data_IF_575987794282
#
_entry.id   IF_575987794282
#
_cell.length_a   1.000
_cell.length_b   1.000
_cell.length_c   1.000
_cell.angle_alpha   90.00
_cell.angle_beta   90.00
_cell.angle_gamma   90.00
#
_symmetry.space_group_name_H-M   'P 1'
#
loop_
_entity.id
_entity.type
_entity.pdbx_description
1 polymer ?
#
# COMPACT_ATOMS: atom_id res chain seq x y z
N UNK A 1 -5.05 47.79 -58.32
CA UNK A 1 -5.33 46.55 -58.20
C UNK A 1 -4.51 45.83 -56.90
N UNK A 2 -5.36 45.77 -55.77
CA UNK A 2 -4.55 45.71 -54.58
C UNK A 2 -4.39 43.91 -54.35
N UNK A 3 -3.42 43.21 -54.31
CA UNK A 3 -3.77 41.97 -53.78
C UNK A 3 -3.31 41.82 -52.04
N UNK A 4 -4.41 40.96 -51.70
CA UNK A 4 -4.20 40.92 -50.50
C UNK A 4 -3.71 39.33 -50.21
N UNK A 5 -2.52 39.01 -49.55
CA UNK A 5 -2.19 37.93 -49.10
C UNK A 5 -3.23 37.15 -48.01
N UNK A 6 -3.92 36.37 -47.58
CA UNK A 6 -4.23 35.65 -46.76
C UNK A 6 -3.28 34.86 -46.15
N UNK A 7 -2.51 34.80 -44.70
CA UNK A 7 -1.53 33.57 -44.62
C UNK A 7 -2.72 33.02 -43.68
N UNK A 8 -2.71 31.98 -43.86
CA UNK A 8 -3.08 30.99 -42.68
C UNK A 8 -2.61 30.49 -42.00
N UNK A 9 -2.56 30.44 -40.51
CA UNK A 9 -2.07 30.33 -39.62
C UNK A 9 -2.75 28.66 -39.30
N UNK A 10 -1.69 27.09 -39.75
CA UNK A 10 -2.16 26.15 -39.45
C UNK A 10 -1.83 25.95 -38.09
N UNK A 11 -3.03 25.48 -37.01
CA UNK A 11 -2.62 25.25 -35.58
C UNK A 11 -2.14 23.98 -35.23
N UNK A 12 -0.90 23.52 -35.54
CA UNK A 12 -0.55 22.19 -34.85
C UNK A 12 -0.67 21.95 -33.56
N UNK A 13 -2.00 20.82 -33.46
CA UNK A 13 -2.28 20.16 -32.35
C UNK A 13 -1.08 19.17 -31.65
N UNK A 14 -0.56 19.28 -30.88
CA UNK A 14 0.81 18.76 -30.32
C UNK A 14 -0.05 17.86 -29.95
N UNK A 15 -0.48 16.44 -30.29
CA UNK A 15 -1.28 15.34 -29.26
C UNK A 15 0.32 15.01 -28.41
N UNK A 16 -0.15 15.15 -27.30
CA UNK A 16 1.27 14.43 -25.88
C UNK A 16 1.23 13.01 -26.31
N UNK A 17 2.57 12.68 -26.98
CA UNK A 17 2.62 11.67 -26.74
C UNK A 17 3.04 10.76 -25.76
N UNK A 18 2.24 9.65 -25.32
CA UNK A 18 2.75 9.23 -24.05
C UNK A 18 3.55 8.94 -23.97
N UNK A 19 4.58 9.80 -22.64
CA UNK A 19 6.10 9.66 -22.20
C UNK A 19 6.50 7.91 -22.42
N UNK A 20 7.46 7.75 -23.41
CA UNK A 20 8.33 6.33 -22.89
C UNK A 20 8.89 6.06 -21.45
N UNK A 21 8.49 6.29 -20.56
CA UNK A 21 9.27 6.82 -19.06
C UNK A 21 8.17 5.89 -18.09
N UNK A 22 6.94 5.31 -19.12
CA UNK A 22 5.72 4.97 -17.91
C UNK A 22 6.00 3.11 -18.18
N UNK A 23 6.99 2.93 -19.61
CA UNK A 23 6.51 1.75 -19.70
C UNK A 23 7.58 0.30 -18.90
N UNK A 24 8.73 1.06 -17.91
CA UNK A 24 9.43 0.43 -17.10
C UNK A 24 8.99 0.73 -15.45
N UNK A 25 7.90 1.16 -15.02
CA UNK A 25 7.43 1.82 -13.93
C UNK A 25 6.37 0.47 -13.09
N UNK A 26 6.36 -0.04 -12.16
CA UNK A 26 5.83 -0.74 -10.90
C UNK A 26 5.01 -0.11 -9.73
N UNK A 27 3.98 0.66 -10.13
CA UNK A 27 3.90 2.15 -8.90
C UNK A 27 2.87 1.26 -8.20
N UNK A 28 2.52 0.16 -7.83
CA UNK A 28 1.43 -0.67 -7.56
C UNK A 28 1.75 -1.96 -6.86
N UNK A 29 1.07 -2.53 -6.02
CA UNK A 29 0.79 -3.81 -5.97
C UNK A 29 1.09 -4.51 -7.14
N UNK A 30 -0.15 -4.31 -8.15
CA UNK A 30 -0.47 -5.25 -8.94
C UNK A 30 0.15 -4.54 -10.39
N UNK A 31 1.24 -3.56 -10.43
CA UNK A 31 1.57 -2.72 -11.49
C UNK A 31 1.36 -1.48 -11.96
N UNK A 32 1.04 -0.93 -13.39
CA UNK A 32 0.30 0.06 -13.45
C UNK A 32 -1.12 -0.07 -13.92
N UNK A 33 -1.61 -1.40 -14.44
CA UNK A 33 -2.81 -1.49 -14.45
C UNK A 33 -3.24 -2.16 -13.78
N UNK A 34 -2.82 -2.70 -12.36
CA UNK A 34 -3.31 -2.94 -11.39
C UNK A 34 -4.11 -4.55 -11.24
N UNK A 35 -3.31 -4.99 -12.70
CA UNK A 35 -3.57 -6.84 -12.78
C UNK A 35 -2.45 -7.52 -13.02
N UNK A 36 -1.25 -7.26 -12.60
CA UNK A 36 0.04 -8.17 -12.43
C UNK A 36 0.52 -8.07 -13.95
N UNK A 37 0.22 -7.75 -14.85
CA UNK A 37 0.89 -7.49 -16.35
C UNK A 37 1.57 -6.36 -16.73
N UNK A 38 2.76 -7.04 -17.58
CA UNK A 38 3.18 -6.12 -18.11
C UNK A 38 2.90 -6.18 -19.91
N UNK A 39 2.67 -4.90 -20.43
CA UNK A 39 2.48 -5.10 -22.06
C UNK A 39 3.40 -5.15 -23.02
N UNK A 40 4.84 -4.55 -22.26
CA UNK A 40 6.00 -4.97 -23.06
C UNK A 40 7.10 -5.08 -22.05
N UNK A 41 8.01 -6.30 -22.07
CA UNK A 41 8.99 -6.62 -21.61
C UNK A 41 9.53 -7.93 -21.87
N UNK A 42 10.63 -8.32 -21.50
CA UNK A 42 11.21 -9.12 -21.77
C UNK A 42 12.25 -9.99 -20.58
N UNK A 43 11.21 -10.54 -19.86
CA UNK A 43 11.74 -11.27 -18.92
C UNK A 43 12.30 -12.72 -19.14
N UNK A 44 13.14 -12.71 -18.45
CA UNK A 44 14.16 -13.66 -18.67
C UNK A 44 13.11 -15.37 -17.99
N UNK A 45 13.12 -16.18 -19.22
CA UNK A 45 12.13 -17.44 -18.70
C UNK A 45 12.95 -18.51 -18.16
N UNK A 46 14.49 -18.23 -17.92
CA UNK A 46 15.12 -18.90 -17.22
C UNK A 46 16.38 -18.55 -16.22
N UNK A 47 16.07 -18.68 -14.87
CA UNK A 47 17.00 -17.81 -13.81
C UNK A 47 17.74 -19.06 -12.90
N UNK A 48 18.35 -18.71 -12.07
CA UNK A 48 19.29 -19.56 -10.96
C UNK A 48 19.93 -18.71 -9.73
N UNK A 49 20.58 -19.00 -9.13
CA UNK A 49 21.48 -18.03 -8.26
C UNK A 49 22.11 -17.43 -9.06
N UNK A 50 23.32 -17.90 -9.88
CA UNK A 50 24.13 -16.94 -10.32
C UNK A 50 23.82 -16.70 -12.04
N UNK A 51 22.51 -16.94 -12.68
CA UNK A 51 21.99 -16.76 -13.90
C UNK A 51 21.07 -16.02 -13.85
N UNK A 52 21.16 -14.90 -15.03
CA UNK A 52 20.18 -13.97 -14.79
C UNK A 52 19.62 -13.33 -13.45
N UNK A 53 20.38 -13.47 -12.52
CA UNK A 53 20.66 -12.09 -11.58
C UNK A 53 21.55 -10.87 -11.71
N UNK A 54 20.88 -10.04 -11.60
CA UNK A 54 21.61 -8.40 -11.64
C UNK A 54 22.64 -8.45 -10.31
N UNK A 55 21.84 -8.59 -9.42
CA UNK A 55 22.24 -8.02 -8.57
C UNK A 55 21.39 -9.15 -6.97
N UNK A 56 21.67 -9.27 -5.97
CA UNK A 56 21.11 -10.05 -4.66
C UNK A 56 21.68 -9.19 -3.39
N UNK A 57 20.50 -8.60 -2.63
CA UNK A 57 21.04 -7.60 -1.12
C UNK A 57 19.96 -8.42 0.06
N UNK A 58 20.28 -8.84 0.69
CA UNK A 58 20.03 -8.97 2.38
C UNK A 58 19.57 -7.87 2.50
N UNK A 59 18.24 -7.76 2.74
CA UNK A 59 17.26 -7.05 3.56
C UNK A 59 16.73 -7.52 5.03
N UNK A 60 17.31 -6.11 5.57
CA UNK A 60 16.77 -5.90 7.46
C UNK A 60 15.59 -6.88 7.50
N UNK A 61 15.27 -7.48 8.86
CA UNK A 61 13.87 -7.92 8.94
C UNK A 61 13.31 -8.65 8.24
N UNK A 62 11.70 -8.85 7.99
CA UNK A 62 10.81 -9.53 7.19
C UNK A 62 10.08 -8.52 6.67
N UNK A 63 8.83 -9.38 5.58
CA UNK A 63 7.61 -8.77 5.24
C UNK A 63 7.30 -9.73 3.74
N UNK A 64 5.92 -9.51 3.78
CA UNK A 64 5.79 -9.97 2.18
C UNK A 64 5.31 -9.14 1.16
N UNK A 65 5.62 -7.82 1.73
CA UNK A 65 5.57 -6.53 0.78
C UNK A 65 5.80 -6.96 -0.56
N UNK A 66 4.75 -6.54 -1.23
CA UNK A 66 5.92 -6.36 -2.86
C UNK A 66 6.30 -5.14 -2.88
N UNK A 67 7.62 -5.66 -3.94
CA UNK A 67 8.48 -3.78 -3.65
C UNK A 67 7.46 -3.58 -5.30
N UNK A 68 8.12 -2.05 -5.08
CA UNK A 68 7.30 -0.95 -6.16
C UNK A 68 8.51 -0.38 -7.16
N UNK A 69 8.47 0.04 -8.21
CA UNK A 69 9.40 0.69 -8.69
C UNK A 69 9.15 2.03 -9.56
N UNK A 70 9.78 2.85 -9.41
CA UNK A 70 9.61 4.10 -9.83
C UNK A 70 11.47 4.48 -10.44
N UNK A 71 10.91 4.68 -11.35
CA UNK A 71 12.87 5.32 -11.96
C UNK A 71 13.65 4.28 -11.75
N UNK A 72 14.87 4.83 -11.11
CA UNK A 72 15.53 4.03 -10.33
C UNK A 72 15.64 3.47 -9.08
N UNK A 73 14.80 4.05 -8.50
CA UNK A 73 14.19 3.52 -6.84
C UNK A 73 13.08 2.55 -7.36
N UNK A 74 13.16 1.61 -5.74
CA UNK A 74 12.59 0.23 -5.30
C UNK A 74 12.09 0.55 -4.08
N UNK A 75 11.25 0.68 -3.74
CA UNK A 75 10.49 0.83 -2.26
C UNK A 75 9.71 -0.29 -2.06
N UNK A 76 10.15 -0.95 -0.79
CA UNK A 76 9.57 -1.98 -0.01
C UNK A 76 9.28 -1.94 1.58
N UNK A 77 8.27 -2.42 2.17
CA UNK A 77 7.96 -2.02 3.72
C UNK A 77 8.34 -3.36 4.35
N UNK A 78 9.32 -3.31 5.50
CA UNK A 78 9.58 -4.35 6.56
C UNK A 78 9.46 -4.19 7.93
N UNK A 79 9.34 -5.24 8.46
CA UNK A 79 9.36 -5.28 10.06
C UNK A 79 10.52 -5.93 10.30
N UNK A 80 11.35 -5.52 11.52
CA UNK A 80 12.50 -5.44 12.11
C UNK A 80 12.24 -6.11 13.32
N UNK A 81 12.37 -6.88 14.04
CA UNK A 81 12.75 -6.95 15.44
C UNK A 81 13.95 -6.22 16.44
N UNK A 82 13.42 -5.80 17.00
CA UNK A 82 14.80 -4.83 17.88
C UNK A 82 15.46 -5.98 18.46
N UNK A 83 15.02 -7.28 18.98
CA UNK A 83 15.47 -7.96 20.07
C UNK A 83 15.02 -7.58 21.46
N UNK A 84 14.26 -6.17 21.90
CA UNK A 84 13.82 -5.83 22.92
C UNK A 84 12.75 -6.50 23.42
N UNK A 85 12.72 -7.25 25.05
CA UNK A 85 11.06 -7.40 25.09
C UNK A 85 10.13 -6.13 25.66
N UNK A 86 9.29 -6.20 25.68
CA UNK A 86 8.49 -5.34 25.70
C UNK A 86 7.82 -5.91 27.64
N UNK A 87 7.84 -4.58 28.10
CA UNK A 87 7.18 -4.99 29.52
C UNK A 87 5.75 -5.58 29.72
N UNK A 88 5.50 -5.71 31.02
CA UNK A 88 4.09 -6.30 31.27
C UNK A 88 2.94 -4.79 30.91
N UNK A 89 3.41 -3.58 31.43
CA UNK A 89 2.65 -2.55 30.91
C UNK A 89 2.86 -2.12 29.59
N UNK A 90 3.42 -2.39 28.76
CA UNK A 90 3.59 -1.97 27.21
C UNK A 90 2.66 -3.44 26.83
N UNK A 91 2.74 -4.71 27.05
CA UNK A 91 1.61 -5.85 26.90
C UNK A 91 0.29 -5.39 26.85
N UNK A 92 0.38 -4.88 27.98
CA UNK A 92 -1.37 -4.10 28.59
C UNK A 92 -1.75 -3.22 28.19
N UNK A 93 -0.90 -2.56 27.55
CA UNK A 93 -1.52 -1.48 26.32
C UNK A 93 -2.18 -1.81 25.43
N UNK A 94 -1.53 -2.70 24.69
CA UNK A 94 -1.54 -3.60 23.44
C UNK A 94 -2.86 -4.28 23.08
N UNK A 95 -3.23 -5.00 24.28
CA UNK A 95 -4.57 -5.72 24.34
C UNK A 95 -5.56 -4.90 23.96
N UNK A 96 -6.42 -4.66 22.41
CA UNK A 96 -7.23 -4.21 22.23
C UNK A 96 -8.85 -5.31 23.12
N UNK A 97 -9.71 -4.36 23.59
CA UNK A 97 -11.18 -5.22 23.92
C UNK A 97 -11.60 -4.36 22.71
N UNK A 98 -12.17 -6.00 22.22
CA UNK A 98 -13.46 -5.42 21.11
C UNK A 98 -14.51 -5.33 21.91
N UNK A 99 -15.27 -4.31 22.20
CA UNK A 99 -16.86 -4.61 22.38
C UNK A 99 -17.77 -5.32 21.69
N UNK A 100 -18.46 -6.30 22.33
CA UNK A 100 -19.54 -7.06 21.55
C UNK A 100 -18.85 -8.31 20.66
N UNK A 101 -17.58 -8.38 20.91
CA UNK A 101 -16.84 -9.64 20.37
C UNK A 101 -16.61 -11.15 21.23
N UNK A 102 -17.28 -11.80 20.44
CA UNK A 102 -17.27 -13.32 21.36
C UNK A 102 -15.47 -13.63 21.52
N UNK A 103 -15.33 -14.54 22.48
CA UNK A 103 -14.04 -14.62 22.81
C UNK A 103 -13.56 -15.30 21.58
N UNK A 104 -12.66 -14.91 21.10
CA UNK A 104 -11.62 -15.80 20.14
C UNK A 104 -11.52 -17.17 20.67
N UNK A 105 -12.26 -18.20 20.57
CA UNK A 105 -12.06 -19.90 21.32
C UNK A 105 -10.64 -20.18 21.02
N UNK A 106 -9.65 -19.69 19.91
CA UNK A 106 -8.73 -20.79 19.66
C UNK A 106 -7.85 -19.02 19.26
N UNK A 107 -6.64 -18.89 20.13
CA UNK A 107 -5.46 -17.88 19.32
C UNK A 107 -4.77 -18.63 19.42
N UNK A 108 -4.79 -18.79 17.17
CA UNK A 108 -3.68 -19.30 17.18
C UNK A 108 -2.08 -18.82 16.87
N UNK A 109 -2.23 -17.90 17.02
CA UNK A 109 -0.48 -16.64 17.01
C UNK A 109 -0.50 -16.44 18.74
N UNK A 110 1.02 -16.29 18.79
CA UNK A 110 1.24 -16.55 20.18
C UNK A 110 1.36 -14.63 20.01
N UNK A 111 0.99 -13.88 21.31
CA UNK A 111 0.86 -12.27 21.50
C UNK A 111 2.28 -12.20 21.62
N UNK A 112 2.62 -10.98 20.55
CA UNK A 112 3.96 -10.18 20.48
C UNK A 112 4.57 -10.16 21.60
N UNK A 113 6.36 -10.50 21.55
CA UNK A 113 6.76 -10.04 23.25
C UNK A 113 7.99 -9.11 22.71
N UNK A 114 8.50 -9.04 21.94
CA UNK A 114 9.07 -8.09 20.96
C UNK A 114 8.57 -6.61 20.43
N UNK A 115 9.32 -5.66 21.00
CA UNK A 115 9.39 -4.07 20.04
C UNK A 115 9.97 -4.54 17.94
N UNK A 116 9.16 -3.68 17.95
CA UNK A 116 9.70 -4.30 16.07
C UNK A 116 9.21 -2.47 15.72
N UNK A 117 10.71 -2.24 14.77
CA UNK A 117 10.79 -1.42 13.62
C UNK A 117 10.10 -1.68 12.62
N UNK A 118 9.16 -0.52 11.98
CA UNK A 118 8.20 -0.57 10.73
C UNK A 118 8.85 0.43 9.69
N UNK A 119 9.44 -0.04 9.04
CA UNK A 119 10.34 0.50 7.97
C UNK A 119 10.21 0.60 6.62
N UNK A 120 10.34 1.30 5.89
CA UNK A 120 10.53 1.64 4.71
C UNK A 120 11.66 2.18 4.26
N UNK A 121 12.57 0.91 2.91
CA UNK A 121 12.94 1.01 2.39
C UNK A 121 13.12 1.53 0.93
N UNK A 122 14.35 2.29 0.71
CA UNK A 122 14.59 2.25 -0.68
C UNK A 122 15.86 1.91 -1.57
N UNK A 123 15.48 1.21 -2.31
CA UNK A 123 16.87 0.33 -3.04
C UNK A 123 17.19 1.00 -4.26
N UNK A 124 18.86 1.52 -4.77
CA UNK A 124 18.80 1.79 -6.29
C UNK A 124 18.63 0.27 -6.91
N UNK A 125 17.52 0.03 -7.61
CA UNK A 125 17.01 -0.86 -8.72
C UNK A 125 18.41 -1.34 -9.58
N UNK A 126 19.24 -0.57 -9.96
CA UNK A 126 20.09 -0.63 -10.85
C UNK A 126 21.52 -1.05 -10.26
N UNK A 127 21.79 -1.07 -8.97
CA UNK A 127 23.14 -1.65 -8.15
C UNK A 127 22.36 -2.28 -7.02
N UNK A 128 21.34 -2.03 -6.22
CA UNK A 128 20.81 -2.90 -5.23
C UNK A 128 21.44 -2.54 -3.83
N UNK A 129 21.96 -1.16 -3.87
CA UNK A 129 22.58 -0.55 -2.85
C UNK A 129 20.95 0.65 -2.40
N UNK A 130 21.43 0.44 -0.68
CA UNK A 130 20.27 0.85 -0.12
C UNK A 130 20.87 2.77 -0.24
N UNK A 131 19.47 3.15 -1.11
CA UNK A 131 19.29 4.85 -0.83
C UNK A 131 19.05 5.53 0.58
N UNK A 132 18.12 5.00 1.16
CA UNK A 132 17.26 5.34 2.43
C UNK A 132 16.93 4.95 3.05
N UNK A 133 16.48 4.73 4.24
CA UNK A 133 15.64 3.40 5.00
C UNK A 133 15.21 4.56 6.36
N UNK A 134 13.59 4.35 6.55
CA UNK A 134 13.00 5.38 7.26
C UNK A 134 12.23 4.35 8.18
N UNK A 135 12.47 5.03 9.41
CA UNK A 135 11.25 4.02 10.69
C UNK A 135 10.23 4.86 10.87
N UNK A 136 8.85 4.11 10.46
CA UNK A 136 8.16 4.36 10.22
C UNK A 136 7.42 4.52 12.14
N UNK A 137 7.43 3.57 12.38
CA UNK A 137 6.85 3.01 13.65
C UNK A 137 8.08 2.25 14.30
N UNK A 138 8.37 2.57 15.88
CA UNK A 138 8.66 1.60 16.72
C UNK A 138 7.83 1.20 17.98
N UNK A 139 6.90 0.03 17.87
CA UNK A 139 6.42 -0.29 18.85
C UNK A 139 6.21 -1.97 18.69
N UNK A 140 5.80 -2.18 20.15
CA UNK A 140 4.86 -3.69 20.51
C UNK A 140 3.96 -4.11 19.42
N UNK A 141 3.96 -4.87 18.67
CA UNK A 141 3.00 -5.60 17.49
C UNK A 141 1.66 -5.23 18.60
N UNK A 142 0.27 -5.03 18.38
CA UNK A 142 -0.77 -5.45 19.42
C UNK A 142 -1.57 -6.73 19.47
N UNK A 143 -0.93 -7.95 17.87
CA UNK A 143 -1.43 -9.01 17.96
C UNK A 143 -0.44 -9.52 16.99
N UNK A 144 -0.35 -10.75 16.81
CA UNK A 144 0.27 -11.82 16.27
C UNK A 144 0.23 -11.80 14.76
N UNK A 145 0.93 -12.38 14.11
CA UNK A 145 0.79 -12.83 12.38
C UNK A 145 0.78 -13.88 12.23
N UNK A 146 0.29 -14.39 11.23
CA UNK A 146 0.34 -15.91 10.44
C UNK A 146 1.87 -16.33 9.91
N UNK A 147 2.06 -17.47 10.77
CA UNK A 147 3.70 -17.93 10.38
C UNK A 147 4.36 -17.83 9.16
N UNK A 148 3.44 -17.67 7.97
CA UNK A 148 3.54 -17.65 6.91
C UNK A 148 3.60 -16.46 6.17
N UNK A 149 3.68 -14.80 7.14
CA UNK A 149 3.77 -13.98 6.69
C UNK A 149 4.33 -12.73 7.64
N UNK A 150 4.25 -11.56 7.92
CA UNK A 150 5.19 -10.71 8.69
C UNK A 150 4.45 -9.25 8.89
N UNK A 151 4.33 -8.29 10.23
CA UNK A 151 3.93 -7.14 9.94
C UNK A 151 4.37 -6.50 9.29
N UNK A 152 4.61 -6.35 7.89
CA UNK A 152 4.79 -5.98 6.69
C UNK A 152 4.39 -6.06 5.52
N UNK A 153 2.72 -7.00 5.36
CA UNK A 153 2.65 -7.48 4.48
C UNK A 153 1.47 -6.86 3.11
N UNK A 154 1.27 -5.32 3.73
CA UNK A 154 0.68 -4.18 2.79
C UNK A 154 1.77 -3.85 1.77
N UNK A 155 1.67 -3.45 0.53
CA UNK A 155 2.51 -3.32 -0.09
C UNK A 155 2.64 -1.70 -0.80
N UNK A 156 3.79 -0.87 -0.77
CA UNK A 156 3.69 0.98 -0.57
C UNK A 156 2.95 1.18 -1.89
N UNK A 157 3.12 2.06 -2.79
CA UNK A 157 2.34 2.61 -4.01
C UNK A 157 2.51 4.23 -3.84
N UNK A 158 2.96 4.96 -5.53
CA UNK A 158 3.33 5.78 -5.98
C UNK A 158 2.75 6.30 -6.90
N UNK A 159 2.69 7.72 -6.80
CA UNK A 159 2.13 8.33 -8.08
C UNK A 159 3.28 9.36 -8.97
N UNK A 160 4.52 8.76 -8.42
CA UNK A 160 5.73 9.25 -9.27
C UNK A 160 5.97 10.89 -7.86
N UNK A 161 5.29 11.63 -7.45
CA UNK A 161 5.67 12.29 -6.67
C UNK A 161 5.92 12.24 -5.05
N UNK A 162 4.48 11.50 -4.40
CA UNK A 162 4.42 10.96 -3.76
C UNK A 162 5.16 9.42 -3.61
N UNK A 163 5.32 8.76 -2.16
CA UNK A 163 4.95 7.63 -1.99
C UNK A 163 3.87 7.42 -0.29
N UNK A 164 3.26 6.23 -0.70
CA UNK A 164 1.79 5.87 -0.28
C UNK A 164 1.74 4.86 0.84
N UNK A 165 2.17 4.46 2.11
CA UNK A 165 2.12 3.35 2.67
C UNK A 165 1.18 3.30 3.89
N UNK A 166 0.73 2.29 3.88
CA UNK A 166 -0.25 1.70 4.69
C UNK A 166 -0.09 0.34 5.82
N UNK A 167 0.52 0.92 6.98
CA UNK A 167 0.96 -0.52 7.90
C UNK A 167 -0.05 -0.84 8.87
N UNK A 168 -1.51 -0.66 8.66
CA UNK A 168 -2.78 -0.73 9.44
C UNK A 168 -2.95 0.09 10.34
N UNK A 169 -2.69 -1.21 11.70
CA UNK A 169 -2.97 -0.22 13.01
C UNK A 169 -1.84 0.89 13.18
N UNK A 170 -0.87 0.63 12.65
CA UNK A 170 0.64 1.66 12.76
C UNK A 170 0.56 2.85 12.06
N UNK A 171 -0.46 3.14 11.29
CA UNK A 171 -1.20 4.02 10.53
C UNK A 171 -0.82 4.05 8.94
N UNK A 172 -1.65 5.12 8.31
CA UNK A 172 -1.15 5.56 6.96
C UNK A 172 0.04 6.64 6.41
N UNK A 173 0.21 6.75 5.99
CA UNK A 173 1.54 7.77 6.24
C UNK A 173 1.69 7.99 4.57
N UNK A 174 2.43 9.68 4.52
CA UNK A 174 2.68 10.11 2.64
C UNK A 174 3.92 10.17 3.13
N UNK A 175 4.94 10.17 2.13
CA UNK A 175 6.64 10.77 2.04
C UNK A 175 6.56 11.06 0.77
N UNK A 176 7.57 12.17 0.59
CA UNK A 176 8.29 12.06 -0.43
C UNK A 176 9.03 11.31 -1.39
N UNK A 177 9.49 10.93 -2.08
CA UNK A 177 10.64 9.72 -2.51
C UNK A 177 12.05 9.95 -2.31
N UNK A 178 12.08 10.50 -1.39
CA UNK A 178 13.40 11.01 -0.97
C UNK A 178 13.35 10.40 0.65
N UNK A 179 12.12 10.58 1.25
CA UNK A 179 12.25 9.90 2.25
C UNK A 179 12.09 11.06 3.82
N UNK A 180 11.40 12.16 3.07
CA UNK A 180 11.17 12.65 3.97
C UNK A 180 9.23 12.31 4.05
N UNK A 181 8.75 12.63 5.51
CA UNK A 181 7.53 12.83 6.06
C UNK A 181 6.59 13.65 5.44
N UNK A 182 5.33 13.56 4.65
CA UNK A 182 4.44 14.53 4.50
C UNK A 182 3.09 14.74 5.35
N UNK A 183 2.78 13.24 5.76
CA UNK A 183 1.65 13.00 6.54
C UNK A 183 1.40 11.79 6.98
N UNK A 184 0.73 11.72 8.01
CA UNK A 184 0.49 10.21 8.95
C UNK A 184 -1.09 10.46 9.17
N UNK A 185 -1.46 9.37 9.55
CA UNK A 185 -2.70 9.18 9.66
C UNK A 185 -2.85 7.88 10.77
N UNK A 186 -3.42 8.13 12.04
CA UNK A 186 -4.44 6.94 12.59
C UNK A 186 -5.68 6.66 11.99
N UNK A 187 -6.38 5.50 11.93
CA UNK A 187 -6.93 5.00 11.81
C UNK A 187 -7.62 3.90 12.61
N UNK A 188 -6.66 3.81 13.82
CA UNK A 188 -7.68 2.98 15.11
C UNK A 188 -6.45 1.24 15.18
N UNK A 189 -7.25 1.12 15.44
CA UNK A 189 -6.04 -0.96 15.93
C UNK A 189 -7.17 -1.89 14.56
N UNK A 190 -6.60 -2.45 14.28
CA UNK A 190 -7.53 -3.87 13.54
C UNK A 190 -7.26 -4.97 15.15
N UNK A 191 -7.85 -5.76 14.78
CA UNK A 191 -7.89 -7.22 15.40
C UNK A 191 -8.79 -7.76 14.06
N UNK A 192 -7.27 -8.64 13.65
CA UNK A 192 -7.62 -9.40 12.85
C UNK A 192 -7.73 -11.05 12.90
N UNK A 193 -8.41 -11.60 12.04
CA UNK A 193 -9.33 -13.31 12.41
C UNK A 193 -7.97 -14.01 12.70
N UNK A 194 -8.08 -14.80 13.87
CA UNK A 194 -7.32 -15.51 14.48
C UNK A 194 -5.43 -15.01 14.31
N UNK A 195 -5.90 -13.31 14.83
CA UNK A 195 -4.78 -12.76 14.44
C UNK A 195 -3.56 -13.13 13.68
N UNK A 196 -4.41 -13.11 12.51
CA UNK A 196 -3.53 -13.56 11.20
C UNK A 196 -2.78 -12.32 10.69
N UNK A 197 -2.74 -11.07 11.07
CA UNK A 197 -2.10 -9.89 10.67
C UNK A 197 -2.95 -9.15 9.80
N UNK A 198 -2.93 -7.84 9.27
CA UNK A 198 -2.93 -6.91 8.63
C UNK A 198 -2.45 -7.14 6.98
N UNK A 199 -3.21 -6.86 6.10
CA UNK A 199 -2.20 -6.93 4.53
C UNK A 199 -2.92 -6.31 3.30
N UNK A 200 -4.04 -5.43 3.81
CA UNK A 200 -4.67 -5.21 2.63
C UNK A 200 -3.76 -3.04 1.81
N UNK A 201 -3.34 -3.63 0.74
CA UNK A 201 -2.94 -2.15 0.11
C UNK A 201 -3.39 -1.30 0.11
N UNK A 202 -3.14 -0.19 0.00
CA UNK A 202 -4.40 1.27 -0.44
C UNK A 202 -3.90 1.06 -1.98
N UNK A 203 -4.80 1.95 -2.53
CA UNK A 203 -4.72 2.18 -3.67
C UNK A 203 -4.92 3.83 -4.36
N UNK A 204 -4.69 4.16 -5.08
CA UNK A 204 -4.92 5.48 -5.55
C UNK A 204 -5.71 5.90 -6.77
N UNK A 205 -6.70 6.89 -6.82
CA UNK A 205 -7.35 7.39 -8.13
C UNK A 205 -7.50 9.28 -8.02
N UNK A 206 -6.62 9.92 -9.09
CA UNK A 206 -6.87 10.85 -9.22
C UNK A 206 -5.99 11.70 -7.62
N UNK A 207 -6.72 12.22 -6.58
CA UNK A 207 -6.37 13.28 -5.59
C UNK A 207 -7.09 11.97 -4.51
N UNK A 208 -7.61 10.71 -4.59
CA UNK A 208 -8.04 10.06 -3.62
C UNK A 208 -7.09 8.58 -3.24
N UNK A 209 -7.27 8.69 -1.71
CA UNK A 209 -6.17 7.43 -1.73
C UNK A 209 -7.28 7.15 -0.61
N UNK A 210 -7.54 5.26 -1.22
CA UNK A 210 -8.64 4.39 -0.64
C UNK A 210 -7.39 3.32 -0.19
N UNK A 211 -8.16 2.90 1.66
CA UNK A 211 -7.99 2.66 2.28
C UNK A 211 -9.15 1.60 2.90
N UNK A 212 -8.69 0.31 2.52
CA UNK A 212 -9.97 -0.90 3.54
C UNK A 212 -9.38 -1.27 4.61
N UNK A 213 -10.31 -1.21 5.56
CA UNK A 213 -9.97 -1.25 7.08
C UNK A 213 -10.99 -2.75 7.48
N UNK A 214 -10.95 -3.76 6.93
CA UNK A 214 -11.98 -5.38 7.28
C UNK A 214 -10.80 -5.75 8.06
N UNK A 215 -12.06 -6.00 9.49
CA UNK A 215 -11.33 -6.80 10.59
C UNK A 215 -12.33 -6.85 11.50
N UNK A 216 -12.17 -7.86 12.80
CA UNK A 216 -13.41 -8.61 13.84
C UNK A 216 -13.93 -7.45 14.46
N UNK A 217 -13.92 -6.40 14.54
CA UNK A 217 -14.62 -4.66 15.15
C UNK A 217 -15.29 -3.89 13.77
N UNK A 218 -15.83 -3.13 14.04
CA UNK A 218 -16.43 -1.95 13.17
C UNK A 218 -15.10 -1.87 11.97
N UNK A 219 -15.70 -2.88 10.30
CA UNK A 219 -15.50 -2.98 9.39
C UNK A 219 -15.50 -1.37 8.52
N UNK A 220 -15.00 -0.83 8.05
CA UNK A 220 -14.68 0.76 6.67
C UNK A 220 -14.26 0.20 6.08
N UNK A 221 -14.50 1.08 4.97
CA UNK A 221 -13.61 1.59 3.40
C UNK A 221 -13.48 3.40 3.82
N UNK A 222 -12.57 3.56 3.57
CA UNK A 222 -12.07 5.29 3.93
C UNK A 222 -11.53 5.91 2.62
N UNK A 223 -11.67 6.45 2.42
CA UNK A 223 -11.27 7.53 0.90
C UNK A 223 -10.49 9.03 1.65
N UNK A 224 -9.27 8.91 1.88
CA UNK A 224 -7.97 10.15 1.94
C UNK A 224 -7.89 10.82 1.00
N UNK A 225 -7.74 12.16 1.32
CA UNK A 225 -6.86 13.52 0.62
C UNK A 225 -5.61 12.62 0.35
N UNK A 226 -4.66 12.35 -1.19
CA UNK A 226 -3.63 12.06 -0.71
C UNK A 226 -2.38 13.36 -0.02
N UNK A 227 -2.85 14.58 -0.51
CA UNK A 227 -2.01 15.41 -0.23
C UNK A 227 -2.01 16.08 1.09
N UNK A 228 -2.89 15.48 1.92
CA UNK A 228 -3.09 16.07 3.18
C UNK A 228 -3.41 15.09 4.47
N UNK A 229 -3.45 13.40 3.86
CA UNK A 229 -4.06 13.01 4.56
C UNK A 229 -5.57 12.78 5.34
N UNK A 230 -6.38 13.78 5.19
CA UNK A 230 -7.70 14.39 5.74
C UNK A 230 -9.04 13.51 4.75
N UNK A 231 -9.57 13.06 5.85
CA UNK A 231 -10.99 11.54 5.21
C UNK A 231 -11.80 13.05 4.41
N UNK A 232 -12.07 12.12 3.17
CA UNK A 232 -12.54 12.89 2.00
C UNK A 232 -13.94 11.74 2.62
N UNK A 233 -14.54 10.69 2.52
CA UNK A 233 -15.27 10.14 2.63
C UNK A 233 -14.83 8.64 3.94
N UNK A 234 -15.40 8.33 4.26
CA UNK A 234 -15.93 7.12 4.81
C UNK A 234 -17.49 6.38 5.27
N UNK A 235 -17.03 4.99 4.69
CA UNK A 235 -18.63 4.31 4.99
C UNK A 235 -18.01 3.00 5.14
N UNK A 236 -18.75 2.53 6.42
CA UNK A 236 -18.76 1.88 7.32
C UNK A 236 -19.23 0.51 6.33
N UNK A 237 -18.82 -1.06 6.68
CA UNK A 237 -18.95 -2.06 5.73
C UNK A 237 -18.84 -3.08 7.34
N UNK A 238 -20.43 -4.09 6.95
CA UNK A 238 -20.45 -4.68 7.13
C UNK A 238 -20.07 -6.57 7.30
N UNK A 239 -18.62 -6.30 7.51
CA UNK A 239 -17.31 -7.42 6.57
C UNK A 239 -17.08 -7.70 7.96
N UNK A 240 -16.31 -8.84 8.12
CA UNK A 240 -14.75 -10.01 9.35
C UNK A 240 -14.05 -9.17 8.79
N UNK A 241 -12.72 -9.65 9.02
CA UNK A 241 -11.08 -9.26 8.57
C UNK A 241 -11.26 -9.82 6.63
N UNK A 242 -10.77 -9.19 5.90
CA UNK A 242 -10.29 -9.54 4.58
C UNK A 242 -9.09 -8.58 4.53
N UNK A 243 -8.60 -9.56 3.75
CA UNK A 243 -7.41 -8.83 3.18
C UNK A 243 -6.80 -8.69 1.97
N UNK A 244 -8.33 -8.12 1.35
CA UNK A 244 -8.51 -7.68 -0.14
C UNK A 244 -8.00 -6.04 -0.51
N UNK A 245 -7.15 -6.18 -1.21
CA UNK A 245 -6.65 -4.80 -1.95
C UNK A 245 -7.80 -4.31 -2.78
N UNK A 246 -8.31 -3.03 -2.77
CA UNK A 246 -9.43 -2.54 -3.48
C UNK A 246 -9.09 -2.07 -4.96
N UNK A 247 -10.00 -2.28 -5.97
CA UNK A 247 -9.57 -2.39 -7.00
C UNK A 247 -10.27 -0.80 -7.75
N UNK A 248 -9.97 0.15 -8.50
CA UNK A 248 -10.53 1.00 -8.98
C UNK A 248 -10.90 0.09 -10.45
N UNK A 249 -11.97 0.79 -10.94
CA UNK A 249 -12.45 0.18 -12.00
C UNK A 249 -13.55 1.37 -12.79
N UNK A 250 -13.29 2.17 -14.08
CA UNK A 250 -14.06 2.66 -14.90
C UNK A 250 -15.20 1.95 -15.71
N UNK A 251 -16.07 2.09 -15.43
CA UNK A 251 -17.72 1.57 -16.72
C UNK A 251 -18.42 2.39 -16.22
N UNK A 252 -18.87 2.81 -17.79
CA UNK A 252 -19.96 3.85 -18.11
C UNK A 252 -19.47 5.30 -17.95
N UNK A 253 -18.58 5.58 -17.94
CA UNK A 253 -17.74 7.07 -17.14
C UNK A 253 -17.97 7.22 -16.00
N UNK A 254 -18.30 6.00 -15.21
CA UNK A 254 -18.27 6.19 -13.72
C UNK A 254 -17.03 5.57 -13.13
N UNK A 255 -16.16 6.32 -11.78
CA UNK A 255 -15.25 5.87 -11.51
C UNK A 255 -15.37 5.23 -10.42
N UNK A 256 -15.19 3.67 -9.55
CA UNK A 256 -15.80 3.01 -8.53
C UNK A 256 -14.42 2.29 -7.90
N UNK A 257 -14.73 2.26 -6.92
CA UNK A 257 -13.62 1.12 -6.00
C UNK A 257 -14.60 -0.28 -6.14
N UNK A 258 -13.58 -1.47 -6.19
CA UNK A 258 -14.56 -2.44 -6.05
C UNK A 258 -13.68 -3.14 -5.26
N UNK A 259 -14.62 -3.58 -3.68
CA UNK A 259 -13.71 -4.83 -2.77
C UNK A 259 -14.34 -5.86 -2.44
N UNK A 260 -13.57 -7.14 -2.65
CA UNK A 260 -14.12 -7.91 -1.88
C UNK A 260 -13.61 -7.92 -0.21
N UNK A 261 -15.15 -8.57 0.17
CA UNK A 261 -15.04 -8.54 1.65
C UNK A 261 -15.09 -10.45 1.83
N UNK A 262 -15.16 -10.77 2.99
CA UNK A 262 -15.66 -12.25 2.94
C UNK A 262 -16.99 -12.47 3.54
N UNK A 263 -18.01 -11.84 2.96
CA UNK A 263 -19.31 -12.27 2.49
C UNK A 263 -19.40 -11.69 1.35
N UNK A 264 -19.25 -9.92 1.22
CA UNK A 264 -19.25 -9.55 -0.36
C UNK A 264 -18.27 -8.55 -0.79
N UNK A 265 -18.42 -8.92 -2.34
CA UNK A 265 -18.28 -8.10 -3.23
C UNK A 265 -18.77 -6.89 -3.84
N UNK A 266 -18.52 -5.54 -2.83
CA UNK A 266 -18.97 -4.35 -2.81
C UNK A 266 -18.11 -3.18 -3.47
N UNK A 267 -19.37 -2.35 -4.39
CA UNK A 267 -18.44 -1.33 -5.47
C UNK A 267 -19.47 0.28 -4.43
N UNK A 268 -18.68 0.96 -4.49
CA UNK A 268 -18.33 2.17 -4.12
C UNK A 268 -18.29 3.32 -5.42
N UNK A 269 -18.75 4.27 -5.31
CA UNK A 269 -18.74 5.29 -6.21
C UNK A 269 -17.37 6.48 -5.30
N UNK A 270 -16.24 6.44 -5.89
CA UNK A 270 -14.92 6.82 -5.53
C UNK A 270 -15.18 8.26 -5.15
N UNK A 271 -16.37 9.16 -5.08
CA UNK A 271 -16.62 10.47 -4.94
C UNK A 271 -16.97 10.52 -3.20
N UNK A 272 -18.08 9.51 -3.10
CA UNK A 272 -18.53 10.28 -1.69
C UNK A 272 -18.49 8.75 -1.07
N UNK A 273 -18.21 7.39 -1.44
CA UNK A 273 -18.44 6.01 -1.08
C UNK A 273 -20.30 5.74 -1.10
N UNK A 274 -20.88 6.05 -1.99
CA UNK A 274 -22.05 5.34 -2.07
C UNK A 274 -21.86 4.12 -2.48
N UNK A 275 -22.66 2.86 -2.42
CA UNK A 275 -22.80 1.77 -3.05
C UNK A 275 -23.93 1.46 -4.16
#
# INVERSE_FOLDING_TARGET
MRIFLFITFGLILLCPTPSLKAANQWPTWRGPNANGTVTHGNAPIQWSATQNIKWKVKIPGSGSSTPIIWNHRLFLLLAESTGIQANAEAIAKTRVKIEGSKPLSVVVNPEPKLIHRFDVLCIDRRSGKFLWRKTVREELPHEGHHRDHGYASSSPMTDGQHLYINYGSRGVHCYTLEGKRVWSRDLGKMTTRRHYGEGSSPVLHGNTLIVNWDHEGQSFIVALNKLTGKTIWKANRDEVTSWATPLIVQHDGQTQVVVSGTHRVRSYDIKDGTV
#
